data_IF_754089399582
#
_entry.id   IF_754089399582
#
_cell.length_a   1.000
_cell.length_b   1.000
_cell.length_c   1.000
_cell.angle_alpha   90.00
_cell.angle_beta   90.00
_cell.angle_gamma   90.00
#
_symmetry.space_group_name_H-M   'P 1'
#
loop_
_entity.id
_entity.type
_entity.pdbx_description
1 polymer ?
#
# COMPACT_ATOMS: atom_id res chain seq x y z
N UNK A 1 1.91 6.94 -4.90
CA UNK A 1 1.85 6.86 -3.55
C UNK A 1 1.97 5.80 -3.21
N UNK A 2 1.21 4.55 -3.64
CA UNK A 2 1.58 3.07 -3.55
C UNK A 2 1.45 2.19 -4.06
N UNK A 3 2.07 0.95 -4.62
CA UNK A 3 1.66 -0.35 -5.44
C UNK A 3 1.16 -1.18 -5.09
N UNK A 4 0.28 -1.37 -5.07
CA UNK A 4 -0.88 -2.73 -5.29
C UNK A 4 -1.03 -3.94 -6.01
N UNK A 5 -0.74 -5.22 -5.40
CA UNK A 5 -0.48 -6.32 -6.47
C UNK A 5 -2.03 -6.93 -6.00
N UNK A 6 -2.77 -7.49 -7.06
CA UNK A 6 -4.17 -7.98 -6.98
C UNK A 6 -3.79 -9.18 -6.68
N UNK A 7 -4.44 -10.04 -6.07
CA UNK A 7 -4.46 -11.23 -5.38
C UNK A 7 -6.19 -11.56 -5.08
N UNK A 8 -6.02 -13.27 -5.15
CA UNK A 8 -7.53 -13.46 -4.93
C UNK A 8 -7.83 -13.48 -3.23
N UNK A 9 -7.26 -13.00 -2.73
CA UNK A 9 -7.95 -12.55 -1.45
C UNK A 9 -8.01 -10.80 -1.51
N UNK A 10 -7.69 -10.10 -2.48
CA UNK A 10 -7.63 -8.76 -2.55
C UNK A 10 -6.73 -7.94 -2.99
N UNK A 11 -6.90 -6.72 -2.17
CA UNK A 11 -5.39 -5.40 -2.43
C UNK A 11 -4.36 -5.49 -1.21
N UNK A 12 -3.12 -6.05 -2.29
CA UNK A 12 -2.32 -6.45 -1.25
C UNK A 12 -1.03 -5.11 -1.18
N UNK A 13 -0.58 -4.29 -0.51
CA UNK A 13 0.31 -3.23 -1.10
C UNK A 13 1.71 -3.87 -0.63
N UNK A 14 2.58 -3.79 -1.99
CA UNK A 14 3.14 -4.13 -1.98
C UNK A 14 4.46 -3.17 -1.94
N UNK A 15 4.53 -1.58 -2.42
CA UNK A 15 5.31 -0.84 -2.47
C UNK A 15 4.67 0.94 -2.10
N UNK A 16 5.28 1.41 -1.01
CA UNK A 16 4.35 3.05 -1.10
C UNK A 16 5.82 4.19 -1.36
N UNK A 17 5.47 5.09 -1.21
CA UNK A 17 6.33 6.32 -1.57
C UNK A 17 6.96 6.69 0.10
N UNK A 18 8.21 6.80 0.57
CA UNK A 18 8.45 6.88 2.09
C UNK A 18 7.47 7.93 2.65
N UNK A 19 7.26 9.06 2.23
CA UNK A 19 7.04 10.19 2.66
C UNK A 19 5.29 10.01 2.92
N UNK A 20 4.44 8.78 2.30
CA UNK A 20 3.29 9.05 2.70
C UNK A 20 3.08 7.35 3.70
N UNK A 21 2.33 8.19 4.75
CA UNK A 21 1.59 7.06 6.01
C UNK A 21 0.97 6.16 5.62
N UNK A 22 0.80 5.12 6.31
CA UNK A 22 -0.14 3.70 6.08
C UNK A 22 -1.53 4.65 6.33
N UNK A 23 -1.58 5.17 7.37
CA UNK A 23 -3.19 6.13 7.54
C UNK A 23 -3.36 6.96 6.25
N UNK A 24 -2.37 7.97 5.79
CA UNK A 24 -3.10 8.38 4.82
C UNK A 24 -3.45 7.63 3.32
N UNK A 25 -2.52 6.75 3.34
CA UNK A 25 -3.09 5.87 2.59
C UNK A 25 -4.34 5.24 2.45
N UNK A 26 -4.63 4.84 4.04
CA UNK A 26 -6.09 3.85 4.13
C UNK A 26 -7.40 5.25 4.28
N UNK A 27 -6.70 6.38 4.26
CA UNK A 27 -7.67 7.76 4.31
C UNK A 27 -7.99 7.66 2.85
N UNK A 28 -7.61 7.85 2.02
CA UNK A 28 -6.96 8.06 0.21
C UNK A 28 -7.92 6.85 -0.72
N UNK A 29 -7.91 5.54 0.76
CA UNK A 29 -8.56 4.34 -0.27
C UNK A 29 -9.11 3.59 0.84
N UNK A 30 -10.49 4.14 -0.32
CA UNK A 30 -11.79 3.27 0.66
C UNK A 30 -11.67 1.74 0.66
N UNK A 31 -10.84 1.24 -0.07
CA UNK A 31 -11.13 -0.79 0.05
C UNK A 31 -9.55 -0.93 0.89
N UNK A 32 -10.13 -2.04 1.82
CA UNK A 32 -9.65 -2.40 2.70
C UNK A 32 -8.38 -3.51 1.76
N UNK A 33 -6.95 -3.30 2.18
CA UNK A 33 -6.05 -3.86 1.90
C UNK A 33 -5.17 -4.58 2.97
N UNK A 34 -4.28 -5.39 2.07
CA UNK A 34 -3.58 -6.11 3.31
C UNK A 34 -2.17 -5.62 3.07
N UNK A 35 -0.90 -5.51 4.38
CA UNK A 35 0.35 -4.88 3.88
C UNK A 35 1.27 -6.19 3.51
N UNK A 36 1.94 -6.00 2.94
CA UNK A 36 3.11 -6.99 2.60
C UNK A 36 3.93 -7.06 3.36
N UNK A 37 4.31 -8.15 4.06
CA UNK A 37 5.42 -8.12 5.29
C UNK A 37 6.91 -7.79 4.41
N UNK A 38 6.68 -7.36 3.31
CA UNK A 38 8.09 -7.24 2.39
C UNK A 38 7.66 -5.60 1.86
N UNK A 39 7.35 -4.74 2.53
CA UNK A 39 6.57 -3.86 2.28
C UNK A 39 8.02 -2.76 2.30
N UNK A 40 8.07 -2.24 0.22
CA UNK A 40 8.96 -1.42 -0.10
C UNK A 40 9.15 -0.01 -0.06
N UNK A 41 9.85 0.56 0.14
CA UNK A 41 9.70 2.22 0.29
C UNK A 41 10.32 2.78 -0.85
N UNK A 42 9.86 3.59 -1.72
CA UNK A 42 10.63 4.08 -2.99
C UNK A 42 10.53 5.40 -2.88
N UNK A 43 11.70 6.48 -3.03
CA UNK A 43 12.06 7.88 -3.38
C UNK A 43 11.30 8.38 -4.91
N UNK A 44 10.86 9.38 -4.87
CA UNK A 44 9.83 10.42 -5.75
C UNK A 44 10.42 11.48 -6.60
#
# INVERSE_FOLDING_TARGET
LAVFDITPKGLLLVEKVEDVSLDELRAKTEADFDVSPDLKTYEV
#
